data_IF_511742586115
#
_entry.id   IF_511742586115
#
_cell.length_a   1.000
_cell.length_b   1.000
_cell.length_c   1.000
_cell.angle_alpha   90.00
_cell.angle_beta   90.00
_cell.angle_gamma   90.00
#
_symmetry.space_group_name_H-M   'P 1'
#
loop_
_entity.id
_entity.type
_entity.pdbx_description
1 polymer ?
#
# COMPACT_ATOMS: atom_id res chain seq x y z
N UNK A 1 47.10 -36.87 -50.47
CA UNK A 1 46.75 -38.04 -50.43
C UNK A 1 46.92 -38.37 -49.51
N UNK A 2 45.79 -38.79 -48.84
CA UNK A 2 45.59 -39.58 -47.46
C UNK A 2 46.38 -39.40 -46.47
N UNK A 3 45.69 -38.88 -44.89
CA UNK A 3 46.26 -39.88 -43.77
C UNK A 3 44.48 -39.16 -43.14
N UNK A 4 44.01 -40.15 -42.84
CA UNK A 4 42.48 -40.63 -41.88
C UNK A 4 42.86 -40.59 -40.67
N UNK A 5 42.52 -39.98 -40.32
CA UNK A 5 41.38 -40.73 -38.76
C UNK A 5 42.20 -41.86 -37.80
N UNK A 6 42.08 -42.03 -36.57
CA UNK A 6 42.42 -42.69 -35.98
C UNK A 6 41.68 -41.93 -34.24
N UNK A 7 41.04 -42.74 -33.91
CA UNK A 7 39.84 -42.48 -32.88
C UNK A 7 40.87 -43.67 -32.11
N UNK A 8 40.75 -43.24 -30.58
CA UNK A 8 40.83 -43.99 -29.34
C UNK A 8 41.26 -43.64 -28.01
N UNK A 9 40.27 -43.18 -26.96
CA UNK A 9 40.17 -43.81 -25.84
C UNK A 9 41.50 -43.37 -25.08
N UNK A 10 41.65 -42.63 -24.20
CA UNK A 10 42.33 -42.77 -22.79
C UNK A 10 41.26 -42.18 -21.96
N UNK A 11 40.57 -42.82 -21.34
CA UNK A 11 40.19 -43.02 -19.78
C UNK A 11 41.11 -43.19 -18.77
N UNK A 12 41.35 -42.67 -18.43
CA UNK A 12 42.39 -42.62 -16.67
C UNK A 12 41.72 -41.56 -15.94
N UNK A 13 41.11 -41.61 -14.83
CA UNK A 13 40.49 -41.74 -13.86
C UNK A 13 41.94 -40.85 -13.17
N UNK A 14 42.34 -39.47 -12.43
CA UNK A 14 42.70 -39.17 -11.42
C UNK A 14 41.74 -38.06 -10.45
N UNK A 15 40.95 -38.74 -9.91
CA UNK A 15 40.34 -38.61 -8.72
C UNK A 15 41.45 -38.84 -7.73
N UNK A 16 41.63 -37.69 -6.96
CA UNK A 16 42.10 -37.58 -5.73
C UNK A 16 43.06 -36.62 -5.72
N UNK A 17 41.98 -35.46 -4.86
CA UNK A 17 42.54 -34.63 -3.88
C UNK A 17 41.82 -33.30 -3.89
N UNK A 18 39.77 -33.88 -4.24
CA UNK A 18 39.28 -33.00 -3.47
C UNK A 18 38.94 -33.00 -2.19
N UNK A 19 39.84 -32.01 -1.43
CA UNK A 19 39.34 -31.58 -0.22
C UNK A 19 37.82 -30.96 -0.48
N UNK A 20 36.44 -31.26 -0.02
CA UNK A 20 35.70 -30.94 0.04
C UNK A 20 35.30 -29.74 0.36
N UNK A 21 36.01 -28.75 -0.63
CA UNK A 21 34.97 -27.22 -0.75
C UNK A 21 33.36 -27.34 -0.66
N UNK A 22 32.93 -27.33 0.41
CA UNK A 22 31.53 -26.75 0.61
C UNK A 22 31.30 -25.58 -0.58
N UNK A 23 30.03 -26.17 -1.37
CA UNK A 23 29.81 -25.30 -2.05
C UNK A 23 29.48 -23.87 -1.65
N UNK A 24 30.60 -22.68 -2.60
CA UNK A 24 29.92 -21.39 -2.74
C UNK A 24 28.96 -20.91 -2.25
N UNK A 25 27.90 -20.41 -1.92
CA UNK A 25 26.79 -19.94 -1.96
C UNK A 25 26.20 -18.60 -2.57
N UNK A 26 26.23 -18.89 -4.06
CA UNK A 26 25.99 -17.81 -5.11
C UNK A 26 24.41 -17.34 -5.09
N UNK A 27 23.88 -15.97 -5.06
CA UNK A 27 22.48 -15.74 -4.94
C UNK A 27 22.31 -14.76 -5.51
N UNK A 28 21.40 -15.37 -7.05
CA UNK A 28 20.87 -14.26 -7.80
C UNK A 28 19.48 -13.89 -7.22
N UNK A 29 20.20 -12.43 -7.16
CA UNK A 29 18.53 -11.72 -6.83
C UNK A 29 17.12 -11.91 -7.58
N UNK A 30 17.25 -12.16 -9.38
CA UNK A 30 16.48 -11.99 -9.88
C UNK A 30 15.41 -13.72 -9.51
N UNK A 31 16.15 -14.38 -9.00
CA UNK A 31 15.76 -15.79 -8.93
C UNK A 31 14.78 -15.48 -7.59
N UNK A 32 15.37 -14.84 -6.47
CA UNK A 32 14.73 -14.56 -5.20
C UNK A 32 13.60 -13.50 -5.55
N UNK A 33 13.84 -12.85 -6.74
CA UNK A 33 12.50 -11.99 -6.92
C UNK A 33 11.02 -13.09 -7.84
N UNK A 34 11.53 -13.79 -8.71
CA UNK A 34 11.03 -14.57 -9.24
C UNK A 34 10.05 -15.90 -8.66
N UNK A 35 11.30 -16.78 -8.00
CA UNK A 35 10.61 -17.86 -7.50
C UNK A 35 10.27 -17.81 -6.00
N UNK A 36 11.03 -17.11 -5.31
CA UNK A 36 11.23 -17.34 -3.69
C UNK A 36 10.00 -16.17 -2.90
N UNK A 37 10.47 -15.03 -3.40
CA UNK A 37 9.93 -14.02 -3.28
C UNK A 37 8.28 -13.95 -3.40
N UNK A 38 6.97 -13.93 -2.57
CA UNK A 38 5.60 -13.46 -2.70
C UNK A 38 6.17 -12.31 -2.37
N UNK A 39 4.96 -11.39 -3.28
CA UNK A 39 4.84 -10.09 -3.17
C UNK A 39 4.18 -9.77 -1.92
N UNK A 40 4.24 -8.99 -0.68
CA UNK A 40 3.48 -8.90 0.06
C UNK A 40 2.75 -7.45 -0.49
N UNK A 41 3.22 -6.65 -1.38
CA UNK A 41 2.21 -5.23 -1.96
C UNK A 41 1.15 -5.98 -2.54
N UNK A 42 0.33 -4.95 -2.51
CA UNK A 42 -0.91 -4.82 -3.65
C UNK A 42 -0.54 -5.22 -4.80
N UNK A 43 -1.25 -5.53 -5.89
CA UNK A 43 -1.36 -5.76 -7.49
C UNK A 43 -1.13 -3.75 -7.60
N UNK A 44 0.06 -3.59 -8.16
CA UNK A 44 0.55 -2.10 -8.69
C UNK A 44 -0.41 -2.12 -10.07
N UNK A 45 -0.94 -1.55 -10.04
CA UNK A 45 -1.63 -1.18 -11.32
C UNK A 45 -1.01 0.20 -12.10
N UNK A 46 -1.07 0.54 -13.09
CA UNK A 46 -0.90 2.11 -13.24
C UNK A 46 -2.08 2.74 -13.75
N UNK A 47 -1.82 3.20 -13.34
CA UNK A 47 -3.36 4.33 -13.02
C UNK A 47 -2.47 5.49 -14.27
N UNK A 48 -3.53 5.47 -15.47
CA UNK A 48 -3.70 7.06 -16.71
C UNK A 48 -3.82 8.09 -16.08
N UNK A 49 -3.18 9.53 -16.65
CA UNK A 49 -2.97 10.45 -15.74
C UNK A 49 -4.25 11.23 -16.47
N UNK A 50 -4.71 10.02 -17.79
CA UNK A 50 -6.58 11.12 -18.17
C UNK A 50 -7.28 11.46 -17.14
N UNK A 51 -8.16 12.01 -17.22
CA UNK A 51 -9.12 12.50 -15.98
C UNK A 51 -10.57 12.29 -16.52
N UNK A 52 -11.33 11.91 -15.39
CA UNK A 52 -13.33 11.98 -15.86
C UNK A 52 -13.69 12.67 -14.55
N UNK A 53 -14.44 12.82 -15.14
CA UNK A 53 -15.48 13.83 -14.21
C UNK A 53 -17.10 13.71 -14.68
N UNK A 54 -16.70 12.96 -13.70
CA UNK A 54 -18.75 12.24 -13.15
C UNK A 54 -19.42 13.53 -12.18
N UNK A 55 -20.56 13.86 -12.59
CA UNK A 55 -21.55 14.35 -12.25
C UNK A 55 -22.95 13.93 -12.26
N UNK A 56 -23.09 14.04 -11.08
CA UNK A 56 -24.72 14.30 -11.07
C UNK A 56 -25.41 15.35 -10.94
N UNK A 57 -26.99 15.56 -11.50
CA UNK A 57 -27.60 16.65 -11.44
C UNK A 57 -28.09 16.52 -10.36
N UNK A 58 -28.02 16.53 -9.27
CA UNK A 58 -29.44 16.75 -8.10
C UNK A 58 -28.73 18.04 -7.78
N UNK A 59 -30.25 18.50 -6.97
CA UNK A 59 -30.05 19.61 -6.32
C UNK A 59 -29.00 20.26 -5.36
N UNK A 60 -28.24 19.33 -4.73
CA UNK A 60 -26.83 19.67 -4.34
C UNK A 60 -26.10 19.92 -4.98
N UNK A 61 -25.84 19.61 -6.14
CA UNK A 61 -24.62 19.56 -7.88
C UNK A 61 -25.57 21.21 -8.48
N UNK A 62 -26.72 21.45 -8.58
CA UNK A 62 -26.88 22.82 -8.79
C UNK A 62 -26.93 23.79 -7.95
N UNK A 63 -26.91 23.31 -6.73
CA UNK A 63 -26.58 24.60 -5.81
C UNK A 63 -25.36 24.97 -5.69
N UNK A 64 -24.44 23.84 -6.05
CA UNK A 64 -23.15 24.23 -5.87
C UNK A 64 -22.96 25.25 -6.80
N UNK A 65 -23.27 25.39 -7.59
CA UNK A 65 -22.96 26.35 -9.27
C UNK A 65 -23.18 27.73 -8.59
N UNK A 66 -24.12 28.17 -7.75
CA UNK A 66 -24.61 29.34 -7.57
C UNK A 66 -23.73 29.79 -5.59
N UNK A 67 -24.00 28.88 -4.92
CA UNK A 67 -23.76 29.05 -3.42
C UNK A 67 -22.73 28.16 -2.69
N UNK A 68 -21.74 27.82 -3.29
CA UNK A 68 -20.48 27.18 -3.05
C UNK A 68 -19.38 27.60 -3.39
N UNK A 69 -18.42 28.25 -2.64
CA UNK A 69 -17.09 28.75 -2.71
C UNK A 69 -16.15 27.92 -2.82
N UNK A 70 -16.27 26.49 -2.66
CA UNK A 70 -14.89 25.62 -2.68
C UNK A 70 -15.59 25.35 -4.19
N UNK A 71 -16.38 25.04 -4.60
CA UNK A 71 -16.96 24.22 -6.13
C UNK A 71 -16.06 25.48 -6.98
N UNK A 72 -16.85 27.11 -6.47
CA UNK A 72 -16.40 28.20 -7.50
C UNK A 72 -14.32 28.09 -7.34
N UNK A 73 -13.79 27.57 -6.30
CA UNK A 73 -12.80 27.64 -6.19
C UNK A 73 -11.78 26.20 -7.28
N UNK A 74 -12.21 25.52 -7.04
CA UNK A 74 -11.90 24.36 -7.89
C UNK A 74 -12.01 23.86 -9.38
N UNK A 75 -13.38 24.24 -9.60
CA UNK A 75 -13.65 24.13 -11.04
C UNK A 75 -12.83 24.64 -12.50
N UNK A 76 -12.26 25.74 -11.64
CA UNK A 76 -10.91 26.32 -12.79
C UNK A 76 -9.92 24.85 -13.46
N UNK A 77 -9.87 24.79 -11.87
CA UNK A 77 -8.51 23.54 -11.85
C UNK A 77 -8.99 21.94 -12.71
N UNK A 78 -10.42 22.00 -11.79
CA UNK A 78 -10.87 20.79 -12.78
C UNK A 78 -11.31 20.71 -14.33
N UNK A 79 -11.26 21.54 -14.52
CA UNK A 79 -11.47 22.33 -16.22
C UNK A 79 -10.03 22.65 -17.13
N UNK A 80 -9.15 22.49 -16.30
CA UNK A 80 -7.77 22.55 -16.36
C UNK A 80 -7.11 21.73 -17.04
N UNK A 81 -7.22 20.54 -16.32
CA UNK A 81 -7.11 18.60 -16.26
C UNK A 81 -7.82 18.01 -17.40
N UNK A 82 -8.48 19.13 -18.02
CA UNK A 82 -9.51 18.91 -19.32
C UNK A 82 -9.90 16.95 -19.62
N UNK A 83 -10.77 17.08 -18.85
CA UNK A 83 -11.54 15.94 -18.22
C UNK A 83 -12.23 15.54 -19.36
N UNK A 84 -12.82 13.83 -19.77
CA UNK A 84 -14.12 13.92 -20.25
C UNK A 84 -14.89 13.66 -19.14
N UNK A 85 -16.13 14.55 -19.43
CA UNK A 85 -17.46 14.99 -18.61
C UNK A 85 -18.22 13.73 -18.57
N UNK A 86 -19.06 12.90 -17.65
CA UNK A 86 -20.26 12.07 -17.74
C UNK A 86 -21.26 12.81 -16.40
N UNK A 87 -21.98 12.56 -17.68
CA UNK A 87 -23.16 12.86 -16.44
C UNK A 87 -23.87 12.09 -16.11
N UNK A 88 -24.69 11.89 -14.86
CA UNK A 88 -25.46 10.96 -14.09
C UNK A 88 -26.88 11.09 -13.87
N UNK A 89 -27.87 10.63 -14.79
CA UNK A 89 -29.32 11.45 -14.97
C UNK A 89 -30.09 9.91 -14.88
N UNK A 90 -30.75 10.12 -13.79
CA UNK A 90 -31.63 8.60 -13.55
C UNK A 90 -30.64 7.28 -13.37
N UNK A 91 -31.22 6.61 -14.14
CA UNK A 91 -29.93 5.13 -14.58
C UNK A 91 -29.44 5.27 -15.28
N UNK A 92 -29.05 6.10 -15.85
CA UNK A 92 -27.91 6.39 -16.92
C UNK A 92 -26.64 7.29 -16.81
N UNK A 93 -25.79 6.76 -17.27
CA UNK A 93 -24.20 7.40 -16.74
C UNK A 93 -24.07 6.96 -18.50
N UNK A 94 -23.68 8.96 -18.67
CA UNK A 94 -23.41 9.12 -20.32
C UNK A 94 -22.49 9.81 -20.53
N UNK A 95 -21.64 9.68 -21.50
CA UNK A 95 -20.61 10.97 -21.98
C UNK A 95 -20.86 11.84 -22.18
N UNK A 96 -20.66 12.67 -21.88
CA UNK A 96 -21.36 14.19 -22.20
C UNK A 96 -20.22 15.20 -23.00
N UNK A 97 -19.61 15.15 -22.66
CA UNK A 97 -18.73 15.68 -23.81
C UNK A 97 -16.84 15.54 -22.83
N UNK A 98 -15.87 15.87 -24.11
CA UNK A 98 -14.50 16.43 -23.89
C UNK A 98 -14.01 17.49 -24.47
N UNK A 99 -15.42 18.60 -24.93
CA UNK A 99 -15.24 19.67 -25.61
C UNK A 99 -14.84 20.73 -24.05
N UNK A 100 -14.14 21.23 -23.57
CA UNK A 100 -14.20 22.31 -22.81
C UNK A 100 -14.64 22.97 -23.07
N UNK A 101 -15.20 23.93 -23.63
CA UNK A 101 -16.18 25.18 -24.31
C UNK A 101 -17.59 24.54 -23.55
N UNK A 102 -18.18 23.41 -23.93
CA UNK A 102 -19.01 22.42 -23.72
C UNK A 102 -19.39 21.99 -21.81
N UNK A 103 -18.35 21.75 -21.43
CA UNK A 103 -17.98 21.22 -19.97
C UNK A 103 -18.35 22.47 -19.54
N UNK A 104 -17.41 24.06 -19.91
CA UNK A 104 -17.59 25.09 -18.86
C UNK A 104 -19.08 25.38 -19.12
N UNK A 105 -19.68 25.59 -19.94
CA UNK A 105 -21.06 25.66 -20.29
C UNK A 105 -22.13 25.20 -19.61
N UNK A 106 -21.49 23.83 -19.38
CA UNK A 106 -22.12 23.08 -18.59
C UNK A 106 -22.56 23.00 -17.51
N UNK A 107 -21.36 22.85 -16.58
CA UNK A 107 -20.95 23.25 -15.25
C UNK A 107 -21.18 24.81 -14.31
N UNK A 108 -21.70 25.72 -15.27
CA UNK A 108 -22.12 26.51 -15.32
C UNK A 108 -23.53 26.67 -15.23
N UNK A 109 -24.56 25.67 -15.36
CA UNK A 109 -25.51 25.92 -15.91
C UNK A 109 -26.16 24.64 -15.96
N UNK A 110 -25.72 23.66 -14.63
CA UNK A 110 -26.58 22.73 -14.38
C UNK A 110 -27.98 22.31 -13.72
N UNK A 111 -28.93 21.90 -14.60
CA UNK A 111 -30.05 21.59 -14.55
C UNK A 111 -30.68 20.36 -13.92
N UNK A 112 -31.78 20.67 -12.48
CA UNK A 112 -31.76 19.68 -11.83
C UNK A 112 -32.28 18.22 -12.58
N UNK A 113 -31.99 16.98 -11.99
CA UNK A 113 -32.65 15.65 -12.46
C UNK A 113 -32.77 14.90 -11.31
N UNK A 114 -33.86 14.34 -11.50
CA UNK A 114 -34.70 13.71 -10.10
C UNK A 114 -33.73 12.03 -10.45
N UNK A 115 -32.96 11.62 -9.30
CA UNK A 115 -32.32 10.44 -9.23
C UNK A 115 -31.53 10.02 -10.01
N UNK A 116 -29.94 9.86 -9.01
CA UNK A 116 -28.49 9.33 -9.57
C UNK A 116 -27.73 8.01 -9.67
N UNK A 117 -27.74 6.96 -10.11
CA UNK A 117 -27.07 6.04 -10.39
C UNK A 117 -25.84 6.32 -9.74
N UNK A 118 -25.18 6.60 -8.76
CA UNK A 118 -24.09 6.66 -7.76
C UNK A 118 -23.31 5.61 -7.87
N UNK A 119 -23.98 4.49 -7.53
CA UNK A 119 -23.68 3.44 -7.26
C UNK A 119 -23.05 3.20 -8.44
N UNK A 120 -23.60 2.86 -9.67
CA UNK A 120 -23.11 2.51 -11.03
C UNK A 120 -21.70 3.37 -11.38
N UNK A 121 -21.88 4.59 -11.28
CA UNK A 121 -20.37 5.89 -10.97
C UNK A 121 -19.15 5.48 -10.66
N UNK A 122 -19.43 5.03 -9.19
CA UNK A 122 -18.09 4.62 -8.22
C UNK A 122 -17.78 3.32 -9.01
N UNK A 123 -18.58 2.11 -8.92
CA UNK A 123 -18.70 1.27 -9.51
C UNK A 123 -17.41 1.14 -10.87
N UNK A 124 -17.73 1.82 -11.89
CA UNK A 124 -17.27 2.45 -13.37
C UNK A 124 -16.32 2.89 -13.03
N UNK A 125 -16.09 4.05 -12.06
CA UNK A 125 -14.64 4.49 -11.56
C UNK A 125 -13.36 3.54 -11.56
N UNK A 126 -13.98 2.80 -10.49
CA UNK A 126 -13.13 2.20 -10.03
C UNK A 126 -12.53 0.79 -10.80
N UNK A 127 -13.46 0.48 -11.36
CA UNK A 127 -12.87 -0.70 -12.47
C UNK A 127 -12.68 -0.57 -13.54
N UNK A 128 -12.46 1.15 -13.50
CA UNK A 128 -11.23 2.04 -14.51
C UNK A 128 -9.33 1.77 -14.03
N UNK A 129 -8.73 2.40 -15.00
CA UNK A 129 -7.47 2.55 -14.63
C UNK A 129 -7.31 4.30 -14.95
N UNK A 130 -8.29 4.55 -14.96
CA UNK A 130 -7.82 6.40 -14.78
C UNK A 130 -8.52 7.14 -13.92
N UNK A 131 -7.73 7.97 -13.62
CA UNK A 131 -8.07 9.15 -12.80
C UNK A 131 -9.92 9.11 -12.64
N UNK A 132 -10.01 9.69 -11.80
CA UNK A 132 -11.81 10.44 -11.88
C UNK A 132 -12.29 11.36 -10.49
N UNK A 133 -13.04 12.11 -10.53
CA UNK A 133 -13.90 12.88 -9.98
C UNK A 133 -14.93 12.98 -9.63
N UNK A 134 -16.29 12.55 -8.78
CA UNK A 134 -17.10 12.62 -9.00
C UNK A 134 -17.42 13.60 -7.82
N UNK A 135 -18.47 14.28 -8.15
CA UNK A 135 -19.28 15.31 -7.68
C UNK A 135 -20.70 15.23 -7.50
N UNK A 136 -21.75 15.29 -6.11
CA UNK A 136 -22.24 14.36 -5.99
C UNK A 136 -23.34 14.63 -4.45
N UNK A 137 -24.32 14.48 -4.08
CA UNK A 137 -24.78 14.52 -2.75
C UNK A 137 -24.88 12.61 -2.24
N UNK A 138 -24.22 11.90 -2.86
CA UNK A 138 -23.83 10.75 -2.55
C UNK A 138 -25.53 9.95 -1.62
N UNK A 139 -26.45 10.59 -2.22
CA UNK A 139 -28.16 9.91 -1.85
C UNK A 139 -28.03 8.62 -2.71
N UNK A 140 -28.36 7.64 -1.88
CA UNK A 140 -28.73 5.92 -2.58
C UNK A 140 -29.63 5.66 -2.05
N UNK A 141 -31.01 5.95 -3.57
CA UNK A 141 -31.93 5.59 -4.00
C UNK A 141 -32.31 4.20 -4.39
N UNK A 142 -33.11 3.32 -3.64
CA UNK A 142 -33.64 1.91 -4.66
C UNK A 142 -34.93 1.88 -4.56
N UNK A 143 -35.68 1.38 -5.83
CA UNK A 143 -37.19 1.14 -6.14
C UNK A 143 -37.37 -0.48 -5.76
N UNK A 144 -38.52 -0.69 -4.78
CA UNK A 144 -39.78 0.13 -4.59
C UNK A 144 -39.20 0.91 -3.07
N UNK A 145 -37.42 0.40 -2.57
CA UNK A 145 -37.81 0.87 -1.21
C UNK A 145 -37.18 2.22 -0.66
N UNK A 146 -37.11 3.02 -1.49
CA UNK A 146 -37.03 4.98 -1.44
C UNK A 146 -35.01 5.09 -1.19
N UNK A 147 -35.01 6.08 -0.53
CA UNK A 147 -33.61 6.27 0.26
C UNK A 147 -33.11 5.17 0.95
N UNK A 148 -31.83 4.74 0.76
CA UNK A 148 -31.42 3.69 1.94
C UNK A 148 -30.35 4.63 2.56
N UNK A 149 -30.05 4.61 3.64
CA UNK A 149 -29.76 5.93 5.09
C UNK A 149 -28.29 5.13 5.47
N UNK A 150 -28.76 3.71 5.67
CA UNK A 150 -27.35 2.70 6.29
C UNK A 150 -26.91 1.50 5.36
N UNK A 151 -26.80 1.61 3.57
CA UNK A 151 -26.43 0.71 3.24
C UNK A 151 -24.94 1.60 2.70
N UNK A 152 -23.96 0.34 2.96
CA UNK A 152 -22.59 0.59 2.65
C UNK A 152 -22.40 0.42 0.49
N UNK A 153 -22.57 0.87 0.42
CA UNK A 153 -22.78 0.86 -1.52
C UNK A 153 -22.10 1.17 -2.16
N UNK A 154 -20.80 1.46 -1.72
CA UNK A 154 -19.44 2.08 -2.49
C UNK A 154 -18.53 1.49 -2.23
N UNK A 155 -18.72 0.35 -0.84
CA UNK A 155 -18.00 -0.39 -0.04
C UNK A 155 -17.08 -1.57 -1.40
N UNK A 156 -17.53 -2.28 -1.54
CA UNK A 156 -17.15 -3.39 -3.04
C UNK A 156 -16.46 -2.68 -4.06
N UNK A 157 -16.55 -1.58 -4.95
CA UNK A 157 -16.14 -0.99 -5.47
C UNK A 157 -14.67 0.64 -4.65
N UNK A 158 -14.64 0.63 -3.71
CA UNK A 158 -13.77 0.85 -2.98
C UNK A 158 -12.36 0.15 -2.86
N UNK A 159 -13.33 -1.00 -2.18
CA UNK A 159 -12.27 -2.33 -2.15
C UNK A 159 -11.29 -2.64 -3.32
N UNK A 160 -12.71 -2.27 -4.66
CA UNK A 160 -11.40 -2.58 -6.16
C UNK A 160 -10.53 -1.92 -6.35
N UNK A 161 -10.71 -0.58 -6.08
CA UNK A 161 -9.65 0.74 -5.92
C UNK A 161 -8.55 0.56 -4.96
N UNK A 162 -8.82 0.54 -4.06
CA UNK A 162 -7.45 0.07 -3.08
C UNK A 162 -6.76 -1.14 -3.17
N UNK A 163 -7.44 -2.19 -3.93
CA UNK A 163 -6.61 -3.25 -4.06
C UNK A 163 -5.68 -3.13 -5.28
N UNK A 164 -6.04 -2.49 -5.88
CA UNK A 164 -4.88 -1.53 -7.39
C UNK A 164 -4.08 -0.78 -7.03
N UNK A 165 -3.69 -0.68 -5.60
CA UNK A 165 -2.93 0.24 -4.90
C UNK A 165 -3.24 1.54 -4.51
N UNK A 166 -4.09 2.06 -5.36
CA UNK A 166 -4.87 3.68 -5.46
C UNK A 166 -5.26 4.81 -4.33
N UNK A 167 -5.74 5.47 -3.88
CA UNK A 167 -6.19 6.16 -3.18
C UNK A 167 -7.66 7.07 -3.60
N UNK A 168 -8.14 7.77 -2.56
CA UNK A 168 -9.35 8.28 -2.73
C UNK A 168 -9.18 9.65 -1.81
N UNK A 169 -9.18 10.76 -2.32
CA UNK A 169 -9.90 11.36 -1.60
C UNK A 169 -11.14 12.22 -1.47
N UNK A 170 -11.68 12.27 -0.03
CA UNK A 170 -13.04 12.77 -0.22
C UNK A 170 -13.10 13.82 0.71
N UNK A 171 -13.77 15.24 -0.02
CA UNK A 171 -14.36 16.09 0.53
C UNK A 171 -15.37 16.33 0.64
N UNK A 172 -16.05 16.56 2.21
CA UNK A 172 -17.23 17.18 2.13
C UNK A 172 -17.66 18.57 2.49
N UNK A 173 -18.25 19.32 1.80
CA UNK A 173 -19.19 20.50 2.32
C UNK A 173 -19.84 20.57 2.77
N UNK A 174 -20.49 21.63 3.82
CA UNK A 174 -21.59 21.47 4.19
C UNK A 174 -22.51 22.48 3.60
N UNK A 175 -24.03 22.07 3.29
CA UNK A 175 -24.82 22.92 2.87
C UNK A 175 -25.91 22.69 3.16
N UNK A 176 -27.14 23.87 3.11
CA UNK A 176 -28.18 23.78 3.23
C UNK A 176 -29.41 23.64 2.21
N UNK A 177 -30.02 22.64 2.43
CA UNK A 177 -31.37 22.29 0.81
C UNK A 177 -32.63 23.14 1.40
N UNK A 178 -33.09 23.79 0.61
CA UNK A 178 -35.01 24.03 0.72
C UNK A 178 -35.91 23.06 0.36
N UNK A 179 -36.61 22.11 1.09
CA UNK A 179 -37.55 21.09 0.90
C UNK A 179 -38.98 21.95 1.88
N UNK A 180 -40.06 21.89 0.82
CA UNK A 180 -41.07 22.24 1.17
C UNK A 180 -41.13 23.46 2.71
N UNK A 181 -40.43 24.29 2.17
CA UNK A 181 -40.45 25.32 3.20
C UNK A 181 -39.13 25.50 4.09
N UNK A 182 -39.00 24.25 4.45
CA UNK A 182 -37.89 24.04 5.54
C UNK A 182 -36.54 23.75 4.73
N UNK A 183 -35.88 24.03 5.71
CA UNK A 183 -34.27 24.29 5.74
C UNK A 183 -33.41 22.92 6.30
N UNK A 184 -32.94 22.35 5.82
CA UNK A 184 -32.52 21.11 6.04
C UNK A 184 -30.56 21.02 6.02
N UNK A 185 -30.07 20.75 6.55
CA UNK A 185 -28.68 20.13 6.60
C UNK A 185 -27.90 19.41 5.63
N UNK A 186 -27.09 19.48 4.75
CA UNK A 186 -27.09 18.16 3.56
C UNK A 186 -25.27 18.32 3.48
N UNK A 187 -25.23 17.47 3.26
CA UNK A 187 -22.97 17.33 2.34
C UNK A 187 -22.90 17.56 1.11
N UNK A 188 -21.89 17.61 0.58
CA UNK A 188 -21.88 17.89 -0.82
C UNK A 188 -20.70 16.98 -0.76
N UNK A 189 -20.11 16.00 -1.80
CA UNK A 189 -19.11 14.83 -1.55
C UNK A 189 -18.75 15.19 -2.95
N UNK A 190 -16.86 15.83 -3.04
CA UNK A 190 -16.50 15.48 -4.00
C UNK A 190 -14.92 14.19 -3.64
N UNK A 191 -15.31 13.43 -4.58
CA UNK A 191 -14.68 12.13 -4.38
C UNK A 191 -13.37 12.11 -5.73
N UNK A 192 -12.11 12.13 -5.42
CA UNK A 192 -11.29 12.45 -6.25
C UNK A 192 -10.40 10.82 -5.96
N UNK A 193 -10.58 10.25 -7.06
CA UNK A 193 -10.04 9.16 -7.39
C UNK A 193 -8.69 9.06 -8.04
N UNK A 194 -7.43 8.51 -7.20
CA UNK A 194 -5.96 9.27 -7.74
C UNK A 194 -4.70 7.90 -7.45
N UNK A 195 -3.91 8.24 -7.44
CA UNK A 195 -2.61 7.70 -7.11
C UNK A 195 -1.68 8.47 -6.51
N UNK A 196 -1.81 8.51 -5.43
CA UNK A 196 -0.67 10.20 -4.91
C UNK A 196 0.78 9.68 -5.26
N UNK A 197 1.57 8.43 -5.99
CA UNK A 197 2.95 8.08 -6.16
C UNK A 197 2.65 8.66 -7.65
N UNK A 198 1.58 9.64 -8.26
CA UNK A 198 1.80 10.21 -9.62
C UNK A 198 2.21 11.81 -9.39
N UNK A 199 3.25 12.26 -10.03
CA UNK A 199 3.79 13.21 -10.26
C UNK A 199 2.35 14.44 -10.28
N UNK A 200 1.69 14.11 -10.80
CA UNK A 200 0.74 15.39 -11.03
C UNK A 200 -0.68 14.60 -10.50
N UNK A 201 -1.11 13.99 -9.67
CA UNK A 201 -2.39 13.75 -8.62
C UNK A 201 -3.09 14.55 -8.37
N UNK A 202 -4.14 14.13 -9.06
CA UNK A 202 -5.46 14.56 -8.62
C UNK A 202 -5.46 15.40 -7.50
N UNK A 203 -5.18 15.32 -6.41
CA UNK A 203 -5.82 15.48 -4.91
C UNK A 203 -4.32 17.13 -5.16
N UNK A 204 -3.51 16.57 -5.32
CA UNK A 204 -2.26 17.37 -5.46
C UNK A 204 -2.66 18.80 -6.35
N UNK A 205 -2.95 18.30 -7.18
CA UNK A 205 -3.39 19.81 -8.54
C UNK A 205 -4.22 20.18 -8.14
N UNK A 206 -5.83 20.09 -7.58
CA UNK A 206 -6.70 20.64 -7.35
C UNK A 206 -6.51 21.69 -5.90
N UNK A 207 -5.22 20.59 -4.94
CA UNK A 207 -5.31 21.31 -3.67
C UNK A 207 -4.43 23.05 -3.84
N UNK A 208 -3.84 22.68 -5.07
CA UNK A 208 -3.15 24.30 -5.62
C UNK A 208 -4.23 25.25 -6.03
N UNK A 209 -5.58 25.17 -5.74
CA UNK A 209 -7.04 26.52 -5.84
C UNK A 209 -6.05 27.54 -4.55
N UNK A 210 -6.87 28.47 -5.19
CA UNK A 210 -6.35 29.69 -4.50
C UNK A 210 -7.65 29.79 -3.15
N UNK A 211 -7.49 29.64 -2.19
CA UNK A 211 -8.04 29.65 -0.87
C UNK A 211 -8.77 28.60 -0.54
N UNK A 212 -8.20 27.13 -1.30
CA UNK A 212 -8.41 25.82 -0.91
C UNK A 212 -8.08 25.38 0.24
N UNK A 213 -7.70 25.79 1.31
CA UNK A 213 -7.56 25.73 3.10
C UNK A 213 -8.97 26.74 3.44
N UNK A 214 -9.59 27.35 3.22
CA UNK A 214 -10.92 28.23 3.34
C UNK A 214 -12.10 27.08 3.23
N UNK A 215 -11.99 26.09 3.00
CA UNK A 215 -13.45 24.77 2.80
C UNK A 215 -13.63 25.04 4.24
N UNK A 216 -15.52 25.22 4.01
CA UNK A 216 -16.22 25.05 5.35
C UNK A 216 -16.56 23.24 4.96
N UNK A 217 -15.25 22.82 5.34
CA UNK A 217 -15.78 20.90 5.40
C UNK A 217 -14.94 20.24 5.90
N UNK A 218 -15.08 18.93 5.81
CA UNK A 218 -14.20 17.99 5.91
C UNK A 218 -12.94 17.21 4.87
N UNK A 219 -11.78 16.83 4.88
CA UNK A 219 -11.06 16.16 4.40
C UNK A 219 -10.54 14.38 4.90
N UNK A 220 -10.81 13.89 3.85
CA UNK A 220 -10.67 12.49 4.37
C UNK A 220 -9.61 11.53 3.07
N UNK A 221 -8.54 11.09 3.46
CA UNK A 221 -7.50 10.23 2.67
C UNK A 221 -8.52 9.10 3.04
N UNK A 222 -8.51 7.61 1.92
CA UNK A 222 -9.10 6.77 1.69
C UNK A 222 -7.68 6.10 0.95
N UNK A 223 -7.13 5.49 1.72
CA UNK A 223 -5.81 4.62 0.81
C UNK A 223 -5.28 3.13 1.65
N UNK A 224 -4.76 2.56 0.62
CA UNK A 224 -4.08 1.53 1.19
C UNK A 224 -2.50 0.97 0.61
N UNK A 225 -1.88 2.33 0.10
CA UNK A 225 -1.03 3.05 -0.84
C UNK A 225 0.53 2.74 -0.20
N UNK A 226 0.27 2.56 0.87
CA UNK A 226 1.45 3.07 1.34
C UNK A 226 2.33 1.79 2.77
N UNK A 227 2.10 0.94 2.57
CA UNK A 227 2.98 -0.31 3.51
C UNK A 227 3.95 -0.46 2.68
N UNK A 228 5.17 0.49 3.57
CA UNK A 228 6.55 -0.22 2.69
C UNK A 228 7.49 0.89 4.02
N UNK A 229 8.34 -0.40 3.93
CA UNK A 229 9.31 0.69 4.65
C UNK A 229 10.21 1.64 3.57
N UNK A 230 10.70 2.79 4.17
CA UNK A 230 11.11 3.63 3.85
C UNK A 230 13.03 2.98 3.60
N UNK A 231 12.97 2.51 2.15
CA UNK A 231 14.62 2.20 1.92
C UNK A 231 15.60 3.21 2.51
N UNK A 232 15.90 2.52 3.58
CA UNK A 232 17.34 3.18 3.63
C UNK A 232 18.51 2.37 3.84
N UNK A 233 19.50 2.89 3.67
CA UNK A 233 20.53 2.28 3.21
C UNK A 233 21.51 2.28 4.03
N UNK A 234 21.90 3.17 5.36
CA UNK A 234 22.76 2.76 6.36
C UNK A 234 21.95 1.88 7.72
N UNK A 235 21.46 0.87 7.07
CA UNK A 235 20.71 -0.33 8.22
C UNK A 235 21.08 -1.31 8.81
N UNK A 236 22.68 -1.81 8.42
CA UNK A 236 23.19 -2.33 9.02
C UNK A 236 24.29 -1.93 10.19
N UNK A 237 25.22 -2.79 11.21
CA UNK A 237 26.22 -2.66 12.06
C UNK A 237 27.30 -1.84 11.30
N UNK A 238 27.99 -0.75 11.72
CA UNK A 238 28.98 -0.23 11.16
C UNK A 238 30.31 -0.75 11.16
N UNK A 239 30.32 -1.89 12.19
CA UNK A 239 31.81 -2.99 12.86
C UNK A 239 31.38 -3.72 11.19
N UNK A 240 30.27 -4.06 10.67
CA UNK A 240 30.39 -5.16 10.22
C UNK A 240 30.30 -4.71 8.38
N UNK A 241 31.03 -5.68 7.47
CA UNK A 241 31.41 -5.47 6.31
C UNK A 241 29.70 -5.51 5.49
N UNK A 242 29.45 -5.35 4.69
CA UNK A 242 27.95 -5.19 3.93
C UNK A 242 27.69 -4.12 2.54
N UNK A 243 26.70 -4.95 1.88
CA UNK A 243 26.29 -4.45 0.76
C UNK A 243 24.69 -4.65 0.56
N UNK A 244 24.04 -3.35 0.38
CA UNK A 244 22.94 -3.69 0.44
C UNK A 244 22.06 -3.56 -1.28
N UNK A 245 20.94 -4.08 -1.94
CA UNK A 245 20.66 -4.26 -2.94
C UNK A 245 19.10 -3.87 -2.32
N UNK A 246 18.64 -2.16 -2.75
CA UNK A 246 17.42 -1.56 -2.33
C UNK A 246 16.59 -2.13 -3.61
N UNK A 247 17.47 -2.44 -4.95
CA UNK A 247 16.70 -2.47 -6.27
C UNK A 247 15.04 -3.08 -6.53
N UNK A 248 14.91 -4.03 -5.98
CA UNK A 248 13.68 -4.92 -6.03
C UNK A 248 12.40 -5.10 -4.26
N UNK A 249 11.72 -5.99 -5.13
CA UNK A 249 10.59 -5.54 -3.61
C UNK A 249 10.96 -5.83 -2.56
N UNK A 250 11.93 -6.39 -2.04
CA UNK A 250 12.32 -6.93 -0.94
C UNK A 250 13.56 -6.15 -0.97
N UNK A 251 14.23 -5.80 0.31
CA UNK A 251 15.93 -5.39 0.67
C UNK A 251 16.40 -6.71 0.90
N UNK A 252 18.03 -6.83 0.08
CA UNK A 252 18.66 -7.90 0.10
C UNK A 252 19.81 -6.93 0.83
N UNK A 253 20.77 -7.72 1.62
CA UNK A 253 21.41 -7.53 2.54
C UNK A 253 22.67 -8.94 2.07
N UNK A 254 23.68 -8.53 1.68
CA UNK A 254 25.33 -8.86 2.01
C UNK A 254 25.51 -8.82 3.13
N UNK A 255 26.39 -9.98 3.95
CA UNK A 255 27.31 -9.67 5.34
C UNK A 255 28.38 -10.70 4.80
N UNK A 256 29.43 -9.91 4.07
CA UNK A 256 31.08 -10.49 4.58
C UNK A 256 31.45 -11.46 5.65
N UNK A 257 30.81 -11.22 7.08
CA UNK A 257 31.38 -11.00 7.83
C UNK A 257 30.86 -12.72 8.34
N UNK A 258 31.50 -13.34 8.98
CA UNK A 258 31.46 -14.78 9.56
C UNK A 258 30.64 -14.82 10.76
N UNK A 259 30.20 -15.41 10.97
CA UNK A 259 28.94 -15.51 12.19
C UNK A 259 29.61 -15.81 13.53
N UNK A 260 30.98 -16.07 13.55
CA UNK A 260 31.85 -15.66 14.62
C UNK A 260 32.20 -14.14 14.81
N UNK A 261 32.40 -13.32 13.83
CA UNK A 261 32.92 -11.93 13.85
C UNK A 261 31.22 -11.15 14.12
N UNK A 262 30.00 -11.76 13.77
CA UNK A 262 28.78 -11.31 14.01
C UNK A 262 28.69 -11.29 15.48
N UNK A 263 28.58 -12.54 15.97
CA UNK A 263 28.64 -12.90 17.41
C UNK A 263 29.44 -11.47 18.34
N UNK A 264 30.81 -11.26 17.87
CA UNK A 264 31.45 -10.43 18.15
C UNK A 264 31.36 -9.24 18.36
N UNK A 265 31.24 -8.89 17.13
CA UNK A 265 31.02 -6.65 16.67
C UNK A 265 29.28 -7.13 17.07
N UNK A 266 28.49 -7.56 16.81
CA UNK A 266 26.93 -7.57 17.20
C UNK A 266 26.64 -8.20 18.79
N UNK A 267 26.97 -9.12 18.45
CA UNK A 267 26.31 -9.93 19.91
C UNK A 267 26.97 -9.51 20.94
N UNK A 268 27.99 -9.43 21.55
CA UNK A 268 28.93 -9.14 22.72
C UNK A 268 29.38 -7.85 22.37
N UNK A 269 29.03 -6.96 21.72
CA UNK A 269 28.83 -5.18 21.44
C UNK A 269 29.21 -4.49 22.95
N UNK A 270 30.15 -3.66 23.18
CA UNK A 270 30.58 -3.32 24.07
C UNK A 270 30.02 -1.44 24.24
N UNK A 271 30.00 -0.89 24.93
CA UNK A 271 29.77 0.20 25.19
C UNK A 271 31.04 1.21 24.99
N UNK A 272 31.38 2.34 25.12
CA UNK A 272 32.57 3.39 25.25
C UNK A 272 33.24 3.14 26.51
N UNK A 273 32.83 2.32 27.82
CA UNK A 273 33.45 2.48 29.00
C UNK A 273 34.00 0.69 28.88
N UNK A 274 33.79 -0.42 27.85
CA UNK A 274 34.12 -1.61 27.24
C UNK A 274 33.28 -2.29 28.68
N UNK A 275 31.86 -1.56 28.84
CA UNK A 275 30.75 -2.83 29.33
C UNK A 275 29.62 -3.34 28.24
N UNK A 276 29.29 -4.87 28.49
CA UNK A 276 28.94 -5.44 27.27
C UNK A 276 27.25 -4.66 27.26
N UNK A 277 27.06 -4.08 25.63
CA UNK A 277 25.34 -3.75 25.59
C UNK A 277 24.55 -4.81 26.01
N UNK A 278 23.69 -4.71 27.15
CA UNK A 278 22.09 -5.78 26.82
C UNK A 278 21.84 -5.47 25.51
N UNK A 279 21.48 -6.78 24.76
CA UNK A 279 21.21 -7.36 23.77
C UNK A 279 22.33 -7.58 22.50
N UNK A 280 23.23 -6.97 22.82
CA UNK A 280 24.43 -5.93 22.16
C UNK A 280 24.16 -5.38 20.97
N UNK A 281 24.82 -5.34 20.05
CA UNK A 281 23.98 -4.03 18.94
C UNK A 281 22.83 -4.82 17.99
N UNK A 282 22.15 -3.96 17.50
CA UNK A 282 21.09 -4.14 16.36
C UNK A 282 21.73 -4.30 15.06
N UNK A 283 21.92 -5.89 14.35
CA UNK A 283 22.32 -6.07 13.27
C UNK A 283 22.01 -5.40 12.37
N UNK A 284 20.33 -4.98 12.16
CA UNK A 284 19.38 -4.02 11.47
C UNK A 284 18.90 -2.99 12.41
N UNK A 285 19.65 -1.89 11.95
CA UNK A 285 19.08 -0.52 12.55
C UNK A 285 18.14 0.47 11.54
N UNK A 286 17.96 1.31 12.64
CA UNK A 286 17.12 2.58 11.50
C UNK A 286 16.12 1.97 10.71
N UNK A 287 15.14 0.90 10.68
CA UNK A 287 14.09 0.65 9.60
C UNK A 287 12.96 1.66 9.70
N UNK A 288 12.45 2.92 8.96
CA UNK A 288 11.74 3.67 9.20
C UNK A 288 10.35 3.11 8.15
N UNK A 289 9.02 2.77 9.11
CA UNK A 289 8.01 2.95 8.27
C UNK A 289 7.32 4.13 8.23
N UNK A 290 6.83 3.83 7.17
CA UNK A 290 6.07 5.36 6.58
C UNK A 290 4.79 4.86 7.85
N UNK A 291 3.91 6.38 8.11
CA UNK A 291 2.51 6.15 8.94
C UNK A 291 1.73 5.69 7.42
N UNK A 292 0.49 4.38 8.23
CA UNK A 292 -0.27 4.11 7.17
C UNK A 292 -1.42 4.97 7.54
N UNK A 293 -1.33 5.68 6.04
CA UNK A 293 -2.78 7.03 6.06
C UNK A 293 -3.77 6.37 6.98
N UNK A 294 -4.40 5.10 6.54
CA UNK A 294 -5.39 4.93 7.45
C UNK A 294 -5.52 3.89 9.07
N UNK A 295 -4.39 3.76 9.01
CA UNK A 295 -4.34 2.77 9.99
C UNK A 295 -3.07 3.05 10.88
N UNK A 296 -2.97 3.17 12.09
CA UNK A 296 -1.70 2.88 13.69
C UNK A 296 -1.42 1.56 13.38
N UNK A 297 -0.11 1.20 13.18
CA UNK A 297 0.44 -0.22 13.82
C UNK A 297 0.43 -0.13 15.16
N UNK A 298 0.46 -1.10 15.99
CA UNK A 298 0.27 -1.13 17.24
C UNK A 298 1.33 -2.39 17.71
N UNK A 299 1.58 -3.12 16.96
CA UNK A 299 2.42 -4.06 17.33
C UNK A 299 2.84 -5.08 16.01
N UNK A 300 4.24 -5.16 16.02
CA UNK A 300 4.76 -6.28 14.82
C UNK A 300 5.62 -6.98 15.18
N UNK A 301 6.13 -8.32 14.74
CA UNK A 301 6.71 -9.46 14.98
C UNK A 301 7.90 -9.60 13.82
N UNK A 302 8.99 -10.06 14.10
CA UNK A 302 9.84 -10.89 13.22
C UNK A 302 9.43 -12.04 13.05
N UNK A 303 9.41 -12.98 11.55
CA UNK A 303 9.20 -13.93 11.29
C UNK A 303 10.57 -14.89 10.78
N UNK A 304 11.96 -15.53 11.02
CA UNK A 304 12.87 -15.54 10.43
C UNK A 304 12.81 -17.04 10.22
N UNK A 305 13.38 -17.35 9.03
CA UNK A 305 13.91 -18.64 8.27
C UNK A 305 14.97 -18.96 7.72
N UNK A 306 15.76 -19.60 7.85
CA UNK A 306 17.05 -20.36 7.02
C UNK A 306 16.27 -20.61 5.70
N UNK A 307 16.23 -20.30 4.70
CA UNK A 307 16.10 -20.75 3.23
C UNK A 307 16.95 -21.09 2.26
N UNK A 308 18.84 -21.37 2.81
CA UNK A 308 19.86 -21.63 2.24
C UNK A 308 19.21 -22.83 1.50
N UNK A 309 19.08 -24.27 2.15
CA UNK A 309 18.64 -25.38 1.23
C UNK A 309 17.27 -25.04 -0.04
N UNK A 310 15.93 -24.58 0.75
CA UNK A 310 15.25 -24.76 0.01
C UNK A 310 15.57 -23.31 -1.72
N UNK A 311 16.30 -22.60 -0.86
CA UNK A 311 16.95 -21.63 -2.24
C UNK A 311 17.84 -22.68 -3.36
N UNK A 312 18.91 -23.24 -2.97
CA UNK A 312 19.30 -24.34 -3.76
C UNK A 312 18.47 -25.72 -4.59
N UNK A 313 17.07 -25.58 -3.84
CA UNK A 313 16.51 -26.40 -4.44
C UNK A 313 15.38 -25.70 -5.30
N UNK A 314 15.33 -24.77 -5.55
CA UNK A 314 14.94 -23.75 -6.75
C UNK A 314 15.40 -23.64 -7.81
N UNK A 315 16.72 -23.74 -7.36
CA UNK A 315 17.75 -24.07 -8.57
C UNK A 315 18.35 -25.10 -8.97
N UNK A 316 18.10 -26.36 -7.91
CA UNK A 316 19.10 -27.87 -8.46
C UNK A 316 17.66 -28.72 -8.11
N UNK A 317 16.73 -28.56 -7.90
CA UNK A 317 15.24 -29.85 -7.85
C UNK A 317 16.08 -30.65 -6.68
N UNK A 318 16.60 -30.45 -5.48
CA UNK A 318 16.51 -31.70 -4.63
C UNK A 318 16.11 -31.78 -3.43
N UNK A 319 14.92 -31.12 -3.51
CA UNK A 319 13.65 -31.72 -2.57
C UNK A 319 13.94 -31.02 -0.65
N UNK A 320 14.27 -29.68 -0.45
CA UNK A 320 14.45 -29.49 0.62
C UNK A 320 14.16 -28.06 0.97
N UNK A 321 13.44 -28.48 2.66
CA UNK A 321 12.60 -27.70 3.29
C UNK A 321 13.43 -26.47 4.04
N UNK A 322 12.73 -25.32 3.86
CA UNK A 322 13.26 -24.03 4.80
C UNK A 322 13.32 -24.84 6.47
N UNK A 323 13.59 -24.01 7.25
CA UNK A 323 14.07 -24.02 8.76
C UNK A 323 13.40 -22.70 8.87
N UNK A 324 12.69 -22.84 10.25
CA UNK A 324 11.95 -21.98 10.78
C UNK A 324 12.82 -21.75 12.13
N UNK A 325 13.00 -19.94 12.23
CA UNK A 325 14.17 -19.64 13.22
C UNK A 325 12.87 -19.09 14.28
N UNK A 326 12.36 -19.50 15.57
CA UNK A 326 11.41 -18.94 16.07
C UNK A 326 12.01 -17.74 16.88
N UNK A 327 13.60 -17.74 17.38
CA UNK A 327 13.75 -17.41 18.46
C UNK A 327 15.40 -16.28 18.34
N UNK A 328 15.89 -16.51 16.92
CA UNK A 328 17.28 -16.25 16.36
C UNK A 328 17.45 -14.87 16.11
N UNK A 329 16.39 -13.79 16.24
CA UNK A 329 15.80 -12.78 15.99
C UNK A 329 14.97 -12.32 16.45
N UNK A 330 15.02 -10.40 17.45
CA UNK A 330 13.77 -10.46 18.02
C UNK A 330 13.83 -8.62 17.74
N UNK A 331 12.46 -8.11 17.77
CA UNK A 331 11.98 -6.90 17.46
C UNK A 331 12.73 -5.52 18.98
N UNK A 332 13.60 -4.81 18.44
CA UNK A 332 13.63 -3.29 19.39
C UNK A 332 12.01 -2.71 19.70
N UNK A 333 11.07 -2.92 20.25
CA UNK A 333 9.90 -2.44 20.25
C UNK A 333 9.77 -1.02 20.95
N UNK A 334 10.81 -0.41 21.46
CA UNK A 334 11.32 0.65 22.07
C UNK A 334 10.89 1.54 20.80
N UNK A 335 11.88 1.24 20.20
CA UNK A 335 12.21 1.94 18.92
C UNK A 335 10.76 2.30 17.92
N UNK A 336 9.41 1.59 17.98
CA UNK A 336 8.62 1.22 17.11
C UNK A 336 7.87 2.71 17.53
N UNK A 337 7.85 3.27 19.02
CA UNK A 337 7.00 4.26 19.26
C UNK A 337 7.53 5.63 18.68
N UNK A 338 8.74 5.92 17.58
CA UNK A 338 9.58 6.83 16.54
C UNK A 338 9.37 5.81 14.93
N UNK A 339 8.53 5.31 14.88
CA UNK A 339 8.21 4.91 13.46
C UNK A 339 9.46 3.91 12.83
N UNK A 340 10.38 3.42 13.94
CA UNK A 340 11.42 3.22 13.44
C UNK A 340 11.89 1.87 14.15
N UNK A 341 12.64 0.74 13.16
CA UNK A 341 12.49 -1.26 13.50
C UNK A 341 13.80 -1.32 14.16
N UNK A 342 14.49 -1.67 15.05
CA UNK A 342 15.83 -2.26 15.13
C UNK A 342 15.86 -3.71 15.50
N UNK A 343 16.76 -4.65 14.66
CA UNK A 343 16.78 -6.37 14.65
C UNK A 343 17.87 -6.38 15.15
N UNK A 344 17.85 -7.33 16.40
CA UNK A 344 18.46 -7.77 17.10
C UNK A 344 18.91 -9.24 16.78
N UNK A 345 19.95 -9.90 17.38
CA UNK A 345 20.37 -11.39 17.08
C UNK A 345 20.19 -12.25 18.19
N UNK A 346 19.76 -13.25 18.49
CA UNK A 346 19.87 -14.10 19.91
C UNK A 346 20.70 -15.23 19.84
N UNK A 347 21.80 -15.86 20.58
CA UNK A 347 22.58 -16.94 20.63
C UNK A 347 21.84 -18.05 20.02
N UNK A 348 20.65 -18.31 20.49
CA UNK A 348 19.96 -19.09 19.74
C UNK A 348 19.67 -19.55 18.08
N UNK A 349 20.16 -18.44 17.06
CA UNK A 349 20.25 -18.28 16.19
C UNK A 349 21.60 -19.50 15.58
N UNK A 350 22.19 -19.70 16.30
CA UNK A 350 23.36 -20.96 16.08
C UNK A 350 22.82 -22.08 15.74
N UNK A 351 21.79 -22.57 16.31
CA UNK A 351 21.01 -23.90 16.30
C UNK A 351 20.18 -24.16 14.79
N UNK A 352 19.98 -22.56 14.00
CA UNK A 352 19.59 -23.12 12.62
C UNK A 352 20.26 -22.32 11.50
N UNK A 353 21.73 -22.45 11.90
CA UNK A 353 22.35 -22.00 10.76
C UNK A 353 22.71 -23.48 10.19
N UNK A 354 23.00 -23.30 8.59
CA UNK A 354 23.62 -24.67 7.73
C UNK A 354 24.88 -24.55 7.89
N UNK A 355 25.50 -25.26 8.50
CA UNK A 355 26.93 -25.93 7.89
C UNK A 355 27.25 -26.54 6.94
N UNK A 356 26.38 -27.00 6.06
CA UNK A 356 27.19 -27.71 4.93
C UNK A 356 27.40 -26.80 3.43
N UNK A 357 26.79 -25.40 3.96
CA UNK A 357 26.87 -24.71 2.52
C UNK A 357 28.42 -23.70 2.98
N UNK A 358 28.95 -22.86 2.34
CA UNK A 358 29.82 -22.03 2.49
C UNK A 358 29.07 -20.77 2.74
N UNK A 359 27.86 -20.47 3.60
CA UNK A 359 27.07 -19.83 3.79
C UNK A 359 25.61 -20.13 4.36
N UNK A 360 24.75 -18.55 4.31
CA UNK A 360 23.38 -19.24 5.00
C UNK A 360 22.79 -17.35 4.10
N UNK A 361 21.75 -18.20 3.67
CA UNK A 361 20.80 -17.22 3.40
C UNK A 361 19.50 -17.30 4.27
N UNK A 362 19.13 -16.00 4.94
CA UNK A 362 17.94 -15.89 5.97
C UNK A 362 17.20 -15.43 5.35
N UNK A 363 15.71 -14.86 5.32
CA UNK A 363 14.66 -14.18 5.10
C UNK A 363 14.18 -13.67 6.29
N UNK A 364 13.88 -12.91 6.89
CA UNK A 364 13.45 -11.89 7.78
C UNK A 364 11.91 -11.53 7.44
N UNK A 365 10.78 -11.47 8.13
CA UNK A 365 9.70 -11.13 6.92
C UNK A 365 9.05 -10.73 8.64
N UNK A 366 8.94 -9.39 8.01
CA UNK A 366 8.08 -8.54 8.86
C UNK A 366 6.73 -8.36 9.10
N UNK A 367 5.95 -8.68 10.36
CA UNK A 367 4.96 -9.04 10.26
C UNK A 367 3.96 -8.62 11.50
N UNK A 368 3.21 -7.48 10.55
CA UNK A 368 1.84 -7.21 11.46
C UNK A 368 0.97 -7.69 12.22
N UNK A 369 1.15 -7.71 13.70
CA UNK A 369 0.45 -8.79 14.43
C UNK A 369 -1.09 -8.00 15.20
N UNK A 370 -0.93 -6.40 15.51
CA UNK A 370 -2.04 -5.92 15.62
C UNK A 370 -1.92 -4.50 14.97
N UNK A 371 -3.15 -3.98 14.44
CA UNK A 371 -3.01 -2.34 13.77
C UNK A 371 -4.83 -2.05 14.42
N UNK A 372 -4.59 -1.10 14.52
CA UNK A 372 -5.90 -0.08 14.51
C UNK A 372 -6.18 0.98 13.41
N UNK A 373 -7.65 1.13 12.72
CA UNK A 373 -7.91 2.00 11.66
C UNK A 373 -7.45 3.56 12.70
N UNK A 374 -7.26 4.35 11.61
CA UNK A 374 -7.24 5.94 12.33
C UNK A 374 -8.93 6.65 12.61
N UNK A 375 -8.98 6.88 13.33
CA UNK A 375 -10.46 7.69 13.85
C UNK A 375 -11.10 8.38 12.29
N UNK A 376 -12.15 7.83 12.32
CA UNK A 376 -13.14 8.26 11.10
C UNK A 376 -14.68 9.04 12.07
N UNK A 377 -14.09 10.11 11.74
CA UNK A 377 -15.24 10.94 12.16
C UNK A 377 -16.79 10.84 11.29
N UNK A 378 -17.41 9.98 12.18
CA UNK A 378 -19.31 9.84 11.26
C UNK A 378 -19.59 10.91 10.80
N UNK A 379 -19.49 12.01 12.01
CA UNK A 379 -20.30 13.49 11.64
C UNK A 379 -19.73 14.13 10.33
N UNK A 380 -18.05 13.89 9.74
CA UNK A 380 -17.96 14.11 8.32
C UNK A 380 -18.49 13.69 7.06
N UNK A 381 -19.35 12.68 7.37
CA UNK A 381 -19.88 11.57 6.29
C UNK A 381 -21.22 11.61 6.51
N UNK A 382 -22.19 12.09 7.71
CA UNK A 382 -23.43 11.67 7.82
C UNK A 382 -24.56 13.12 7.79
N UNK A 383 -25.34 12.54 7.42
CA UNK A 383 -26.69 13.95 7.29
C UNK A 383 -28.30 13.37 7.52
N UNK A 384 -29.34 14.22 8.46
CA UNK A 384 -30.26 13.94 8.39
C UNK A 384 -31.15 13.36 6.77
N UNK A 385 -31.48 12.74 6.56
CA UNK A 385 -32.65 11.99 5.60
C UNK A 385 -34.11 13.02 5.82
N UNK A 386 -33.99 13.73 4.26
CA UNK A 386 -35.54 14.46 4.07
C UNK A 386 -36.59 13.16 3.51
N UNK A 387 -35.95 12.31 3.15
CA UNK A 387 -37.37 11.36 2.53
C UNK A 387 -37.99 10.61 4.17
N UNK A 388 -36.54 10.20 5.14
CA UNK A 388 -36.90 9.56 6.35
C UNK A 388 -36.60 10.24 7.45
N UNK A 389 -37.98 10.55 7.46
CA UNK A 389 -37.71 11.79 8.99
C UNK A 389 -36.92 10.71 10.66
N UNK A 390 -35.82 11.69 11.07
CA UNK A 390 -35.16 11.30 11.91
C UNK A 390 -34.25 10.17 12.04
N UNK A 391 -34.21 9.67 10.40
CA UNK A 391 -32.84 8.82 10.20
C UNK A 391 -31.72 9.43 9.58
N UNK A 392 -30.43 9.10 10.34
CA UNK A 392 -29.30 9.74 9.65
C UNK A 392 -29.00 8.74 8.50
N UNK A 393 -28.54 9.47 7.15
CA UNK A 393 -27.52 8.56 6.05
C UNK A 393 -26.05 8.92 6.84
N UNK A 394 -25.79 7.22 6.86
CA UNK A 394 -24.08 6.95 7.27
C UNK A 394 -23.39 5.80 5.85
N UNK A 395 -24.40 5.84 5.28
CA UNK A 395 -24.20 4.94 3.90
C UNK A 395 -22.60 5.31 3.28
N UNK A 396 -21.96 6.96 3.18
CA UNK A 396 -20.52 7.17 3.24
C UNK A 396 -19.83 6.38 3.82
N UNK A 397 -20.00 7.28 5.42
CA UNK A 397 -19.22 6.29 6.55
C UNK A 397 -18.96 4.80 6.42
N UNK A 398 -20.26 4.39 6.29
CA UNK A 398 -19.98 2.71 6.15
C UNK A 398 -19.43 2.04 5.27
N UNK A 399 -19.46 2.58 4.01
CA UNK A 399 -18.89 2.43 2.79
C UNK A 399 -17.34 2.26 3.19
N UNK A 400 -16.86 3.70 3.97
CA UNK A 400 -15.74 3.84 3.63
C UNK A 400 -15.34 2.31 5.12
N UNK A 401 -15.64 2.86 6.02
CA UNK A 401 -15.45 2.10 7.32
C UNK A 401 -15.46 0.54 6.88
N UNK A 402 -16.15 0.10 5.98
CA UNK A 402 -15.91 -1.44 5.34
C UNK A 402 -15.27 -1.97 4.58
N UNK A 403 -14.53 -0.74 3.92
CA UNK A 403 -13.63 -0.72 2.93
C UNK A 403 -12.68 -1.03 3.67
N UNK A 404 -11.89 -0.40 4.76
CA UNK A 404 -11.01 -0.20 5.69
C UNK A 404 -10.92 -1.53 6.31
N UNK A 405 -12.22 -2.29 7.06
CA UNK A 405 -12.21 -3.49 7.89
C UNK A 405 -11.79 -5.02 6.62
N UNK A 406 -12.01 -4.89 5.56
CA UNK A 406 -11.62 -5.95 4.15
C UNK A 406 -10.49 -6.36 4.71
N UNK A 407 -10.76 -7.77 4.37
CA UNK A 407 -9.07 -8.66 4.25
C UNK A 407 -7.80 -8.26 3.22
N UNK A 408 -8.85 -7.59 1.92
CA UNK A 408 -7.67 -7.32 1.11
C UNK A 408 -7.14 -6.00 1.12
N UNK A 409 -7.56 -4.93 2.05
CA UNK A 409 -6.67 -3.45 2.42
C UNK A 409 -6.47 -3.30 4.00
N UNK A 410 -7.03 -4.58 4.51
CA UNK A 410 -5.92 -4.48 6.22
C UNK A 410 -4.88 -4.70 6.02
N UNK A 411 -4.46 -4.18 6.59
CA UNK A 411 -2.93 -4.66 6.85
C UNK A 411 -2.61 -6.10 7.32
N UNK A 412 -3.23 -6.23 8.73
CA UNK A 412 -3.17 -7.31 9.66
C UNK A 412 -3.83 -8.48 8.59
N UNK A 413 -4.42 -8.24 7.89
CA UNK A 413 -5.25 -9.53 7.65
C UNK A 413 -4.75 -9.69 5.78
N UNK A 414 -4.09 -9.34 5.12
CA UNK A 414 -3.15 -9.32 3.86
C UNK A 414 -1.87 -9.97 4.18
N UNK A 415 -1.77 -10.74 3.65
CA UNK A 415 -0.29 -11.57 3.33
C UNK A 415 0.09 -12.22 4.71
N UNK A 416 -1.07 -12.62 5.83
CA UNK A 416 -0.42 -13.09 6.64
C UNK A 416 0.31 -11.57 7.90
N UNK A 417 -0.02 -10.53 7.27
CA UNK A 417 0.05 -9.42 8.20
C UNK A 417 1.60 -9.13 7.54
N UNK A 418 2.18 -9.70 6.46
CA UNK A 418 3.80 -9.35 6.15
C UNK A 418 3.52 -8.64 5.12
N UNK A 419 4.36 -7.18 5.65
CA UNK A 419 4.70 -6.33 5.47
C UNK A 419 5.77 -5.31 4.72
N UNK A 420 7.18 -6.45 4.99
CA UNK A 420 8.56 -6.37 4.46
C UNK A 420 9.08 -7.86 4.22
N UNK A 421 9.85 -7.99 3.54
CA UNK A 421 10.71 -8.98 3.45
C UNK A 421 12.64 -8.43 3.89
N UNK A 422 13.06 -8.83 4.64
CA UNK A 422 14.69 -8.67 3.99
C UNK A 422 15.32 -10.15 3.94
N UNK A 423 16.08 -10.32 2.88
CA UNK A 423 17.06 -11.54 2.61
C UNK A 423 18.44 -10.88 3.15
N UNK A 424 18.53 -12.36 3.89
CA UNK A 424 20.54 -11.65 4.60
C UNK A 424 21.03 -12.86 3.97
N UNK A 425 22.00 -12.58 2.77
CA UNK A 425 23.38 -13.18 3.09
C UNK A 425 24.37 -13.25 3.96
N UNK A 426 25.05 -14.48 4.47
CA UNK A 426 26.23 -14.37 5.21
C UNK A 426 26.72 -15.38 5.43
N UNK A 427 28.14 -15.36 5.49
CA UNK A 427 29.25 -16.79 5.69
C UNK A 427 29.07 -17.47 6.82
N UNK A 428 29.63 -18.42 6.42
CA UNK A 428 29.53 -20.17 7.70
C UNK A 428 30.00 -19.33 8.61
N UNK A 429 29.63 -19.98 9.63
CA UNK A 429 30.92 -19.38 11.22
C UNK A 429 32.08 -20.54 11.30
N UNK A 430 32.73 -19.56 11.07
CA UNK A 430 34.57 -19.93 11.16
C UNK A 430 34.65 -19.56 12.49
#
# INVERSE_FOLDING_TARGET
>A
MKRQLHFLVATSIIALLCVACNPILEVDINELQENVYAPTVHKKDTLEMTVSLFIDYSTCVREAVSNSAFFATIRPRLTGLKPTMYSIKGNEIKEFSSDMDKINQELNNITEFSYANIQGAVEQICNSNQQAVLITDCEFWTTPEGERTNLPYMKEAFITWLNKGFSIHIITEAYKESYHGSSHDKKRFYLFFTDDKLPNDLYEEISKADDFENINGSYYKLTNSDMKFLRSIDVVDDNLNFQIDTSYHFDYIEIDNSWKDIQKYVMEATDGDGNLIPDGNPIIKGLKFQPFGNYTIEDIDIVASNITAAYLDTVFSDGHSMINIPDGFSLDKDSLKNNTINVNVKENIFDYLNDEFEGNLLRLDFVVKSARNEPISKQDFSWLSISKSGEENISVYESVKQALDNKVTNPIKQNNGIIHTIFIKTEKYK
#
